data_IF_593366991105
#
_entry.id   IF_593366991105
#
_cell.length_a   1.000
_cell.length_b   1.000
_cell.length_c   1.000
_cell.angle_alpha   90.00
_cell.angle_beta   90.00
_cell.angle_gamma   90.00
#
_symmetry.space_group_name_H-M   'P 1'
#
loop_
_entity.id
_entity.type
_entity.pdbx_description
1 polymer ?
#
# COMPACT_ATOMS: atom_id res chain seq x y z
N UNK A 1 17.33 -2.79 -17.06
CA UNK A 1 16.69 -3.84 -16.20
C UNK A 1 16.11 -2.91 -15.68
N UNK A 2 15.24 -3.21 -15.32
CA UNK A 2 14.54 -2.56 -13.98
C UNK A 2 14.86 -3.15 -12.34
N UNK A 3 15.46 -2.05 -12.08
CA UNK A 3 15.85 -1.85 -10.52
C UNK A 3 14.42 -1.99 -9.57
N UNK A 4 14.56 -3.07 -8.17
CA UNK A 4 13.45 -3.45 -7.52
C UNK A 4 12.65 -4.45 -8.13
N UNK A 5 11.86 -4.97 -7.23
CA UNK A 5 10.70 -6.23 -7.36
C UNK A 5 10.20 -6.38 -8.78
N UNK A 6 10.24 -7.62 -9.06
CA UNK A 6 9.85 -7.39 -10.58
C UNK A 6 8.30 -8.26 -9.97
N UNK A 7 7.37 -7.24 -11.09
CA UNK A 7 5.81 -7.49 -10.45
C UNK A 7 5.44 -8.26 -11.79
N UNK A 8 4.43 -9.16 -11.44
CA UNK A 8 4.10 -9.41 -12.14
C UNK A 8 2.61 -8.91 -12.72
N UNK A 9 2.15 -8.64 -14.26
CA UNK A 9 1.12 -7.94 -14.72
C UNK A 9 0.12 -9.05 -14.85
N UNK A 10 -1.54 -8.65 -14.40
CA UNK A 10 -2.23 -9.13 -14.80
C UNK A 10 -3.13 -8.42 -14.79
N UNK A 11 -3.65 -8.80 -15.87
CA UNK A 11 -4.93 -8.26 -16.74
C UNK A 11 -6.01 -8.05 -15.76
N UNK A 12 -6.70 -6.65 -15.42
CA UNK A 12 -7.91 -6.80 -14.90
C UNK A 12 -9.22 -5.34 -15.45
N UNK A 13 -10.27 -6.14 -15.31
CA UNK A 13 -11.26 -5.19 -15.54
C UNK A 13 -11.37 -3.89 -14.57
N UNK A 14 -11.57 -4.53 -13.18
CA UNK A 14 -11.90 -3.64 -12.00
C UNK A 14 -10.48 -3.65 -11.30
N UNK A 15 -10.34 -2.41 -10.55
CA UNK A 15 -8.94 -2.48 -10.07
C UNK A 15 -9.29 -3.14 -7.99
N UNK A 16 -8.87 -3.38 -7.47
CA UNK A 16 -8.70 -3.63 -5.97
C UNK A 16 -9.52 -2.31 -5.40
N UNK A 17 -10.19 -2.06 -4.15
CA UNK A 17 -10.67 -1.26 -3.94
C UNK A 17 -10.33 -1.02 -2.37
N UNK A 18 -10.21 -0.43 -1.59
CA UNK A 18 -9.99 -0.60 0.01
C UNK A 18 -11.29 -0.42 0.34
N UNK A 19 -12.22 -1.13 1.30
CA UNK A 19 -13.50 -0.97 1.69
C UNK A 19 -13.22 -0.24 2.54
N UNK A 20 -12.38 0.05 3.87
CA UNK A 20 -12.48 1.08 4.72
C UNK A 20 -11.18 2.26 4.36
N UNK A 21 -11.14 3.24 4.90
CA UNK A 21 -10.09 4.10 4.80
C UNK A 21 -8.74 3.73 5.31
N UNK A 22 -7.58 3.45 4.72
CA UNK A 22 -6.45 3.71 5.51
C UNK A 22 -6.00 4.14 5.92
N UNK A 23 -5.74 4.00 7.53
CA UNK A 23 -5.05 4.61 8.51
C UNK A 23 -4.18 3.90 8.92
N UNK A 24 -2.86 4.98 8.57
CA UNK A 24 -1.33 4.74 9.13
C UNK A 24 -1.54 5.50 10.24
N UNK A 25 -1.02 4.98 11.49
CA UNK A 25 -0.77 5.30 12.91
C UNK A 25 -0.01 6.45 12.52
N UNK A 26 0.40 7.67 12.66
CA UNK A 26 2.02 8.55 12.89
C UNK A 26 2.80 8.49 13.82
N UNK A 27 3.80 7.92 13.12
CA UNK A 27 4.76 7.72 14.40
C UNK A 27 5.02 8.72 15.06
N UNK A 28 5.31 9.14 16.71
CA UNK A 28 5.58 10.09 17.13
C UNK A 28 7.08 10.61 17.32
N UNK A 29 7.87 9.99 16.74
CA UNK A 29 9.04 10.58 16.22
C UNK A 29 8.96 11.49 15.38
N UNK A 30 8.18 11.04 14.24
CA UNK A 30 8.25 11.96 12.76
C UNK A 30 7.32 13.06 12.96
N UNK A 31 6.22 13.22 14.24
CA UNK A 31 5.11 13.83 14.26
C UNK A 31 6.05 15.28 15.36
N UNK A 32 7.18 14.45 16.31
CA UNK A 32 8.18 15.81 16.93
C UNK A 32 9.00 16.11 15.79
N UNK A 33 9.63 15.55 15.30
CA UNK A 33 10.78 16.54 14.05
C UNK A 33 9.33 17.36 13.23
N UNK A 34 8.49 16.82 12.76
CA UNK A 34 7.22 17.79 12.19
C UNK A 34 7.78 16.97 10.55
N UNK A 35 7.77 16.06 10.28
CA UNK A 35 8.22 15.28 8.99
C UNK A 35 7.12 14.85 8.36
N UNK A 36 7.52 15.42 7.50
CA UNK A 36 5.61 14.60 6.24
C UNK A 36 6.08 14.26 5.03
N UNK A 37 5.59 13.74 4.57
CA UNK A 37 5.55 13.23 2.95
C UNK A 37 4.76 12.20 2.84
N UNK A 38 5.01 11.75 1.59
CA UNK A 38 3.95 10.58 1.08
C UNK A 38 4.97 9.33 0.63
N UNK A 39 4.61 8.30 1.39
CA UNK A 39 4.87 7.02 1.76
C UNK A 39 4.13 6.00 0.19
N UNK A 40 4.79 5.66 -0.95
CA UNK A 40 4.28 4.64 -1.97
C UNK A 40 4.60 2.95 -1.68
N UNK A 41 3.79 2.23 -1.42
CA UNK A 41 3.59 1.35 -1.02
C UNK A 41 3.16 0.09 -1.89
N UNK A 42 3.42 -0.94 -2.28
CA UNK A 42 3.18 -1.92 -3.49
C UNK A 42 3.04 -3.19 -2.82
N UNK A 43 1.29 -3.32 -2.92
CA UNK A 43 0.88 -4.21 -2.18
C UNK A 43 0.17 -5.30 -2.85
N UNK A 44 0.22 -6.44 -2.58
CA UNK A 44 -0.56 -7.69 -3.32
C UNK A 44 -1.71 -7.80 -2.57
N UNK A 45 -2.83 -7.94 -3.79
CA UNK A 45 -4.13 -7.77 -3.04
C UNK A 45 -4.60 -9.07 -3.79
N UNK A 46 -4.96 -10.17 -2.94
CA UNK A 46 -5.62 -11.86 -2.84
C UNK A 46 -7.00 -11.59 -3.48
N UNK A 47 -7.26 -12.90 -4.08
CA UNK A 47 -8.75 -12.86 -5.07
C UNK A 47 -9.74 -12.80 -3.79
N UNK A 48 -9.49 -12.69 -2.17
CA UNK A 48 -10.05 -12.69 -1.23
C UNK A 48 -9.89 -11.19 -0.54
N UNK A 49 -9.42 -10.41 -1.39
CA UNK A 49 -9.32 -8.74 -1.07
C UNK A 49 -8.03 -8.68 -0.03
N UNK A 50 -7.16 -9.86 0.44
CA UNK A 50 -6.41 -9.52 1.71
C UNK A 50 -4.86 -9.06 0.98
N UNK A 51 -4.18 -8.27 1.58
CA UNK A 51 -3.00 -7.93 1.29
C UNK A 51 -2.09 -9.15 2.16
N UNK A 52 -1.28 -9.45 1.00
CA UNK A 52 -0.52 -10.44 0.89
C UNK A 52 1.12 -10.04 1.10
N UNK A 53 1.28 -9.10 0.39
CA UNK A 53 2.45 -9.02 0.42
C UNK A 53 2.72 -7.47 0.08
N UNK A 54 3.90 -6.49 0.81
CA UNK A 54 3.97 -5.01 0.71
C UNK A 54 5.00 -4.92 0.54
N UNK A 55 5.35 -3.79 -0.23
CA UNK A 55 7.16 -3.66 -0.70
C UNK A 55 7.34 -1.88 -0.62
N UNK A 56 8.06 -1.62 -0.18
CA UNK A 56 8.08 0.08 -0.32
C UNK A 56 8.86 0.16 -1.60
N UNK A 57 8.07 0.91 -2.30
CA UNK A 57 8.53 1.40 -4.13
C UNK A 57 9.89 2.87 -3.39
N UNK A 58 8.98 4.08 -2.53
CA UNK A 58 9.58 4.56 -2.36
C UNK A 58 8.94 5.58 -0.43
N UNK A 59 9.97 5.81 0.14
CA UNK A 59 10.45 5.60 1.15
C UNK A 59 10.62 7.09 1.88
N UNK A 60 10.51 7.20 3.12
CA UNK A 60 11.11 7.98 4.06
C UNK A 60 12.25 7.88 4.99
N UNK A 61 13.52 7.36 4.70
CA UNK A 61 13.87 6.30 5.68
C UNK A 61 14.25 6.79 7.18
N UNK A 62 14.70 6.10 7.79
CA UNK A 62 14.77 6.80 9.68
C UNK A 62 13.80 7.40 10.34
N UNK A 63 12.26 7.63 10.11
CA UNK A 63 11.60 8.25 10.40
C UNK A 63 10.18 7.33 10.80
N UNK A 64 10.56 5.74 10.26
CA UNK A 64 8.84 4.98 10.90
C UNK A 64 8.02 5.38 10.21
N UNK A 65 7.73 6.10 9.29
CA UNK A 65 6.73 6.16 8.57
C UNK A 65 6.35 5.38 7.50
N UNK A 66 7.79 4.72 6.83
CA UNK A 66 7.65 3.53 5.79
C UNK A 66 6.33 2.62 6.53
N UNK A 67 6.88 2.12 8.12
CA UNK A 67 6.65 1.60 8.67
C UNK A 67 5.36 1.18 8.97
N UNK A 68 4.59 2.39 9.45
CA UNK A 68 3.35 2.79 9.40
C UNK A 68 2.68 2.72 8.51
N UNK A 69 3.24 3.06 7.13
CA UNK A 69 2.22 2.63 5.87
C UNK A 69 2.14 1.21 5.78
N UNK A 70 3.19 0.48 5.51
CA UNK A 70 2.71 -1.25 5.41
C UNK A 70 1.76 -1.48 6.45
N UNK A 71 2.23 -1.45 7.69
CA UNK A 71 0.96 -1.97 8.57
C UNK A 71 0.01 -1.43 8.27
N UNK A 72 -0.56 0.01 8.17
CA UNK A 72 -1.75 0.27 7.76
C UNK A 72 -2.99 -0.39 6.51
N UNK A 73 -1.72 -0.77 5.44
CA UNK A 73 -1.98 -1.31 4.27
C UNK A 73 -2.54 -2.56 4.45
N UNK A 74 -1.48 -3.40 5.63
CA UNK A 74 -2.01 -4.55 5.45
C UNK A 74 -2.91 -4.95 6.22
N UNK A 75 -3.54 -4.32 7.34
CA UNK A 75 -5.03 -3.94 7.87
C UNK A 75 -5.73 -3.66 7.43
N UNK A 76 -6.19 -3.21 5.95
CA UNK A 76 -6.76 -2.28 5.33
C UNK A 76 -7.39 -3.64 4.38
N UNK A 77 -8.52 -4.19 4.39
CA UNK A 77 -9.37 -5.06 3.73
C UNK A 77 -10.09 -4.73 2.22
N UNK A 78 -9.59 -5.26 1.20
CA UNK A 78 -9.90 -4.35 0.19
C UNK A 78 -11.16 -5.03 -0.77
N UNK A 79 -11.68 -4.59 -1.76
CA UNK A 79 -12.58 -5.54 -2.51
C UNK A 79 -11.16 -6.16 -3.73
N UNK A 80 -11.20 -7.54 -4.32
CA UNK A 80 -10.37 -7.70 -4.90
C UNK A 80 -10.44 -7.04 -6.50
N UNK A 81 -9.37 -7.29 -7.00
CA UNK A 81 -9.79 -6.92 -8.66
C UNK A 81 -10.35 -8.10 -9.15
N UNK A 82 -11.04 -7.76 -10.34
CA UNK A 82 -11.82 -8.90 -11.39
C UNK A 82 -11.42 -8.61 -12.47
N UNK A 83 -11.17 -9.63 -13.11
CA UNK A 83 -11.08 -9.91 -14.82
C UNK A 83 -12.34 -10.78 -14.92
N UNK A 84 -13.10 -10.17 -16.02
CA UNK A 84 -14.48 -10.75 -16.30
C UNK A 84 -15.38 -12.18 -15.53
N UNK A 85 -15.54 -10.88 -14.32
CA UNK A 85 -16.06 -11.41 -13.40
C UNK A 85 -15.64 -12.13 -12.54
N UNK A 86 -14.20 -12.70 -12.50
CA UNK A 86 -13.38 -13.58 -11.72
C UNK A 86 -12.73 -12.89 -10.59
N UNK A 87 -12.89 -13.09 -9.23
CA UNK A 87 -11.73 -12.42 -8.56
C UNK A 87 -10.51 -12.81 -9.29
N UNK A 88 -9.28 -11.93 -9.03
CA UNK A 88 -7.78 -12.16 -9.30
C UNK A 88 -7.07 -11.07 -8.62
N UNK A 89 -5.84 -11.78 -7.86
CA UNK A 89 -4.73 -11.42 -7.12
C UNK A 89 -3.94 -10.24 -8.31
N UNK A 90 -3.59 -9.27 -7.50
CA UNK A 90 -2.77 -8.19 -8.08
C UNK A 90 -1.72 -7.31 -7.22
N UNK A 91 -0.97 -6.83 -8.11
CA UNK A 91 -0.26 -5.66 -7.43
C UNK A 91 -0.33 -4.38 -7.66
N UNK A 92 -0.32 -3.51 -6.72
CA UNK A 92 -1.20 -2.37 -6.57
C UNK A 92 -0.26 -0.89 -6.21
N UNK A 93 0.01 -0.13 -6.48
CA UNK A 93 0.91 1.38 -5.73
C UNK A 93 0.19 1.77 -5.53
N UNK A 94 0.40 1.64 -3.52
CA UNK A 94 -0.72 2.83 -2.88
C UNK A 94 -0.17 3.58 -2.23
N UNK A 95 -0.55 5.13 -2.66
CA UNK A 95 0.54 6.57 -1.59
C UNK A 95 -0.18 6.60 -0.36
N UNK A 96 0.58 6.65 0.51
CA UNK A 96 0.10 6.76 1.98
C UNK A 96 0.70 8.42 2.19
N UNK A 97 -0.48 9.74 2.58
CA UNK A 97 -0.02 10.96 3.55
C UNK A 97 0.32 10.94 4.05
N UNK A 98 1.61 11.09 4.68
CA UNK A 98 1.50 11.69 6.14
C UNK A 98 1.62 13.27 6.41
N UNK A 99 0.63 14.05 7.25
CA UNK A 99 0.69 15.66 6.45
C UNK A 99 0.18 15.74 8.77
N UNK A 100 1.29 16.94 8.72
CA UNK A 100 0.56 17.15 9.96
C UNK A 100 -0.38 18.59 9.97
N UNK A 101 -1.05 19.07 10.74
CA UNK A 101 -2.53 19.98 11.17
C UNK A 101 -1.22 21.32 10.48
#
# INVERSE_FOLDING_TARGET
>A
APSGPKVKFIPYDDPPKPISAIRPVYPEIAQEAGIEGVVVVQAFIDQKGRVKETIILKGIPNTGLDEAAMEAIRKTRFRPAKQRERAVGVWISIPVNFRLK
#
